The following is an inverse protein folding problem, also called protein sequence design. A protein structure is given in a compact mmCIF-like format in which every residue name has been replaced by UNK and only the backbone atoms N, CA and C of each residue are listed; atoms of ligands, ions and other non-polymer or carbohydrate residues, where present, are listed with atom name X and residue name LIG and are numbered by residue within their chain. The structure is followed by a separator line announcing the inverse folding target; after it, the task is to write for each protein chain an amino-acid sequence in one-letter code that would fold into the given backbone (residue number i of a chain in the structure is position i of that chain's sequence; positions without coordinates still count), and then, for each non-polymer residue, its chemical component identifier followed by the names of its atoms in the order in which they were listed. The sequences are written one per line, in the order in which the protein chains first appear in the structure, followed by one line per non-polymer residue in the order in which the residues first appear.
data_IF_466917989327
#
_entry.id   IF_466917989327
#
_cell.length_a   1.000
_cell.length_b   1.000
_cell.length_c   1.000
_cell.angle_alpha   90.00
_cell.angle_beta   90.00
_cell.angle_gamma   90.00
#
_symmetry.space_group_name_H-M   'P 1'
#
loop_
_entity.id
_entity.type
_entity.pdbx_description
1 polymer ?
#
# COMPACT_ATOMS: atom_id res chain seq x y z
N UNK A 1 7.78 -21.60 30.05
CA UNK A 1 7.88 -20.40 28.77
C UNK A 1 7.21 -19.25 29.44
N UNK A 2 7.66 -18.02 28.68
CA UNK A 2 6.63 -16.76 29.42
C UNK A 2 7.13 -15.94 28.05
N UNK A 3 6.29 -15.01 27.57
CA UNK A 3 6.82 -13.72 26.77
C UNK A 3 7.90 -12.76 27.72
N UNK A 4 8.53 -12.38 27.43
CA UNK A 4 9.60 -11.63 27.98
C UNK A 4 9.46 -9.98 27.30
N UNK A 5 9.13 -8.83 28.69
CA UNK A 5 8.30 -7.87 28.42
C UNK A 5 9.72 -6.71 28.72
N UNK A 6 9.74 -5.22 27.96
CA UNK A 6 10.70 -4.81 28.16
C UNK A 6 11.58 -3.90 29.68
N UNK A 7 12.61 -4.22 29.89
CA UNK A 7 13.22 -4.03 30.91
C UNK A 7 13.18 -5.21 32.01
N UNK A 8 13.08 -6.39 31.02
CA UNK A 8 13.61 -8.00 31.79
C UNK A 8 14.90 -7.98 32.05
N UNK A 9 15.50 -8.39 32.96
CA UNK A 9 16.84 -8.72 32.68
C UNK A 9 16.71 -10.33 32.25
N UNK A 10 17.57 -10.92 31.05
CA UNK A 10 17.69 -13.00 30.86
C UNK A 10 18.89 -13.13 31.94
N UNK A 11 18.13 -14.22 32.40
CA UNK A 11 19.88 -14.96 33.07
C UNK A 11 20.20 -16.48 32.36
N UNK A 12 21.37 -16.07 33.05
CA UNK A 12 22.13 -17.67 32.11
C UNK A 12 21.82 -19.05 32.61
N UNK A 13 21.11 -19.63 31.27
CA UNK A 13 20.60 -20.51 31.46
C UNK A 13 18.90 -20.73 31.17
N UNK A 14 18.77 -19.00 30.65
CA UNK A 14 17.66 -19.14 29.90
C UNK A 14 17.32 -19.37 28.86
N UNK A 15 16.53 -19.89 27.82
CA UNK A 15 16.36 -20.20 26.66
C UNK A 15 15.21 -19.20 25.87
N UNK A 16 15.85 -18.43 24.62
CA UNK A 16 14.98 -17.43 24.10
C UNK A 16 14.81 -18.06 22.80
N UNK A 17 13.31 -17.59 22.29
CA UNK A 17 13.28 -17.27 20.52
C UNK A 17 13.20 -16.37 20.21
N UNK A 18 13.87 -16.06 19.01
CA UNK A 18 14.19 -14.82 18.48
C UNK A 18 13.78 -14.98 17.21
N UNK A 19 13.18 -14.00 16.86
CA UNK A 19 12.33 -13.75 15.27
C UNK A 19 12.72 -12.59 14.62
N UNK A 20 13.16 -12.92 13.79
CA UNK A 20 13.83 -11.93 12.73
C UNK A 20 14.28 -12.04 11.54
N UNK A 21 14.92 -11.24 10.84
CA UNK A 21 15.60 -11.38 9.40
C UNK A 21 16.74 -12.22 10.21
N UNK A 22 17.72 -13.21 9.38
CA UNK A 22 18.09 -14.40 9.49
C UNK A 22 19.49 -13.84 9.71
N UNK A 23 20.23 -12.59 9.11
CA UNK A 23 21.23 -12.00 9.80
C UNK A 23 21.21 -11.27 10.96
N UNK A 24 20.32 -11.00 11.25
CA UNK A 24 20.24 -10.74 12.52
C UNK A 24 19.96 -11.64 13.72
N UNK A 25 19.17 -12.30 13.52
CA UNK A 25 19.55 -13.42 14.36
C UNK A 25 20.54 -14.61 14.47
N UNK A 26 21.55 -14.18 13.42
CA UNK A 26 22.86 -14.79 13.62
C UNK A 26 23.44 -14.31 14.74
N UNK A 27 23.53 -12.80 14.42
CA UNK A 27 24.15 -11.74 15.55
C UNK A 27 23.74 -11.93 16.99
N UNK A 28 22.14 -11.60 16.72
CA UNK A 28 21.36 -12.09 18.33
C UNK A 28 22.06 -13.63 19.14
N UNK A 29 22.00 -14.42 18.36
CA UNK A 29 22.35 -15.50 18.47
C UNK A 29 23.86 -15.73 19.05
N UNK A 30 25.24 -15.09 18.51
CA UNK A 30 25.96 -15.11 19.13
C UNK A 30 26.28 -13.81 20.00
N UNK A 31 25.54 -13.07 20.31
CA UNK A 31 25.57 -12.05 21.61
C UNK A 31 24.93 -13.06 23.21
N UNK A 32 24.13 -13.99 22.69
CA UNK A 32 22.74 -14.15 23.91
C UNK A 32 23.79 -15.62 24.44
N UNK A 33 24.39 -16.35 23.35
CA UNK A 33 25.03 -17.57 23.72
C UNK A 33 25.23 -18.46 22.39
N UNK A 34 24.57 -19.40 22.57
CA UNK A 34 24.39 -20.94 21.58
C UNK A 34 23.23 -21.23 21.38
N UNK A 35 22.65 -21.73 20.01
CA UNK A 35 21.67 -22.24 19.45
C UNK A 35 21.29 -23.39 20.16
N UNK A 36 20.26 -23.39 20.62
CA UNK A 36 19.38 -24.75 21.17
C UNK A 36 18.94 -25.66 20.42
N UNK A 37 19.07 -27.12 20.88
CA UNK A 37 18.33 -27.90 20.14
C UNK A 37 17.04 -28.30 20.60
N UNK A 38 16.21 -27.28 21.28
CA UNK A 38 15.03 -27.36 21.91
C UNK A 38 14.52 -26.25 20.80
N UNK A 39 13.23 -26.20 20.29
CA UNK A 39 12.35 -25.76 20.11
C UNK A 39 11.07 -25.07 20.16
N UNK A 40 11.44 -24.36 21.58
CA UNK A 40 10.27 -23.95 22.39
C UNK A 40 9.73 -23.17 21.93
N UNK A 41 9.52 -22.89 20.23
CA UNK A 41 8.28 -22.74 19.87
C UNK A 41 7.47 -23.60 19.31
N UNK A 42 7.02 -25.12 19.65
CA UNK A 42 6.79 -26.41 20.09
C UNK A 42 5.86 -26.23 21.33
N UNK A 43 6.38 -25.96 22.23
CA UNK A 43 5.78 -26.24 23.95
C UNK A 43 4.69 -24.70 23.85
N UNK A 44 3.52 -25.76 23.56
CA UNK A 44 2.26 -24.81 23.64
C UNK A 44 1.45 -25.35 24.72
N UNK A 45 2.53 -25.48 26.49
CA UNK A 45 1.84 -25.96 27.16
C UNK A 45 1.04 -23.99 27.86
N UNK A 46 2.37 -23.14 27.98
CA UNK A 46 1.91 -21.94 28.64
C UNK A 46 1.53 -20.76 27.27
N UNK A 47 2.29 -20.94 26.54
CA UNK A 47 2.59 -19.67 25.44
C UNK A 47 1.36 -20.59 23.69
N UNK A 48 0.59 -19.47 23.69
CA UNK A 48 -0.08 -19.79 22.00
C UNK A 48 0.64 -19.22 21.38
N UNK A 49 0.50 -19.88 20.16
CA UNK A 49 1.33 -18.99 19.00
C UNK A 49 -0.11 -18.92 17.83
N UNK A 50 -0.75 -18.02 17.57
CA UNK A 50 -2.09 -17.76 16.78
C UNK A 50 -1.91 -16.83 15.88
N UNK A 51 -2.91 -16.67 14.93
CA UNK A 51 -3.28 -15.52 13.92
C UNK A 51 -4.60 -15.12 14.27
N UNK A 52 -4.11 -13.84 13.86
CA UNK A 52 -5.35 -13.03 14.58
C UNK A 52 -5.93 -12.40 13.46
N UNK A 53 -6.62 -11.35 13.13
CA UNK A 53 -7.21 -10.63 12.57
C UNK A 53 -7.40 -9.39 12.56
N UNK A 54 -6.74 -7.98 12.33
CA UNK A 54 -7.04 -7.14 13.14
C UNK A 54 -8.43 -6.17 12.12
N UNK A 55 -9.45 -6.34 12.88
CA UNK A 55 -10.32 -5.91 12.66
C UNK A 55 -11.36 -4.52 13.51
N UNK A 56 -10.47 -4.18 14.28
CA UNK A 56 -11.25 -3.18 15.65
C UNK A 56 -10.74 -1.89 14.96
N UNK A 57 -11.69 -1.27 14.74
CA UNK A 57 -10.93 0.01 13.67
C UNK A 57 -10.78 1.16 14.58
N UNK A 58 -10.39 1.13 15.74
CA UNK A 58 -9.64 2.31 16.65
C UNK A 58 -7.81 1.48 17.00
N UNK A 59 -7.98 0.99 15.99
CA UNK A 59 -6.70 0.22 15.90
C UNK A 59 -5.78 0.34 14.78
N UNK A 60 -6.84 0.80 14.04
CA UNK A 60 -6.49 0.89 12.23
C UNK A 60 -5.57 2.10 12.31
N UNK A 61 -4.55 2.33 11.62
CA UNK A 61 -3.36 3.63 11.47
C UNK A 61 -2.66 3.70 12.47
N UNK A 62 -2.57 2.67 13.57
CA UNK A 62 -1.68 2.92 14.94
C UNK A 62 -0.24 1.85 14.54
N UNK A 63 0.77 2.07 14.78
CA UNK A 63 1.91 1.46 15.07
C UNK A 63 1.74 0.27 16.25
N UNK A 64 2.80 -0.47 15.70
CA UNK A 64 2.77 -2.17 16.94
C UNK A 64 3.10 -1.48 18.33
N UNK A 65 4.29 -0.35 18.47
CA UNK A 65 4.95 -0.03 19.39
C UNK A 65 3.84 1.00 19.51
N UNK A 66 3.04 1.65 19.58
CA UNK A 66 1.66 2.49 19.88
C UNK A 66 0.56 1.78 20.74
N UNK A 67 0.83 -0.06 20.54
CA UNK A 67 -0.52 -0.77 20.11
C UNK A 67 -0.03 -1.30 22.06
N UNK A 68 1.45 -1.52 22.69
CA UNK A 68 2.06 -1.54 23.55
C UNK A 68 1.10 -3.28 24.20
N UNK A 69 1.03 -4.09 23.21
CA UNK A 69 0.79 -5.36 23.48
C UNK A 69 1.53 -6.16 24.48
N UNK A 70 2.91 -6.21 24.43
CA UNK A 70 3.64 -6.70 25.30
C UNK A 70 3.37 -6.21 27.20
N UNK A 71 3.31 -4.91 27.15
CA UNK A 71 2.98 -4.30 28.48
C UNK A 71 1.80 -5.09 28.91
N UNK A 72 0.48 -4.42 28.00
CA UNK A 72 -1.11 -4.97 28.14
C UNK A 72 -1.00 -6.59 28.50
N UNK A 73 -0.81 -7.21 27.60
CA UNK A 73 -1.09 -8.58 27.44
C UNK A 73 0.01 -9.64 27.37
N UNK A 74 1.07 -9.05 27.67
CA UNK A 74 2.11 -10.50 27.58
C UNK A 74 2.24 -10.93 25.99
N UNK A 75 1.81 -9.81 25.19
CA UNK A 75 1.69 -10.37 23.94
C UNK A 75 3.08 -10.04 22.98
N UNK A 76 3.48 -10.74 22.00
CA UNK A 76 4.37 -10.36 20.99
C UNK A 76 3.90 -10.64 19.48
N UNK A 77 3.92 -9.41 18.45
CA UNK A 77 3.08 -9.94 17.28
C UNK A 77 4.98 -10.27 16.86
N UNK A 78 5.01 -11.26 15.86
CA UNK A 78 6.08 -11.78 15.45
C UNK A 78 5.82 -11.81 13.81
N UNK A 79 4.83 -11.43 13.14
CA UNK A 79 4.72 -11.42 11.90
C UNK A 79 3.50 -10.79 11.55
N UNK A 80 3.28 -9.79 10.63
CA UNK A 80 2.06 -9.07 9.72
C UNK A 80 2.07 -9.67 8.22
N UNK A 81 0.66 -10.62 7.39
CA UNK A 81 0.61 -10.47 6.41
C UNK A 81 -0.54 -9.68 6.18
N UNK A 82 -0.29 -8.53 5.21
CA UNK A 82 -0.91 -7.73 4.57
C UNK A 82 -1.24 -8.44 3.57
N UNK A 83 -2.64 -8.73 2.60
CA UNK A 83 -2.83 -9.72 1.79
C UNK A 83 -1.75 -11.24 1.30
N UNK A 84 -1.27 -10.80 0.02
CA UNK A 84 0.19 -11.58 -0.18
C UNK A 84 1.56 -11.36 0.62
N UNK A 85 1.61 -10.32 1.11
CA UNK A 85 2.60 -9.84 1.66
C UNK A 85 3.23 -10.09 2.92
N UNK A 86 4.14 -10.73 3.59
CA UNK A 86 4.49 -11.38 4.75
C UNK A 86 5.74 -10.19 5.25
N UNK A 87 5.29 -9.22 6.27
CA UNK A 87 5.93 -8.09 6.72
C UNK A 87 6.77 -8.78 7.96
N UNK A 88 7.81 -8.07 8.36
CA UNK A 88 8.48 -8.55 9.77
C UNK A 88 7.78 -7.33 10.83
N UNK A 89 7.57 -7.76 11.75
CA UNK A 89 6.74 -7.08 13.01
C UNK A 89 8.23 -6.21 13.55
N UNK A 90 7.75 -4.97 12.66
CA UNK A 90 8.78 -3.95 13.52
C UNK A 90 7.85 -3.00 13.96
N UNK A 91 8.38 -2.48 15.21
CA UNK A 91 7.33 -1.32 16.21
C UNK A 91 6.92 -0.16 15.36
N UNK A 92 8.11 0.10 14.27
CA UNK A 92 7.49 1.22 13.26
C UNK A 92 6.59 0.84 12.44
N UNK A 93 5.79 -0.50 12.16
CA UNK A 93 4.67 -0.78 11.23
C UNK A 93 3.50 -0.18 11.92
N UNK A 94 2.90 0.18 11.26
CA UNK A 94 1.25 0.47 10.80
C UNK A 94 0.48 -0.48 10.33
N UNK A 95 -0.35 -0.69 11.24
CA UNK A 95 -0.94 -1.82 11.39
C UNK A 95 -2.58 -1.34 10.62
N UNK A 96 -2.80 -2.18 9.58
CA UNK A 96 -4.23 -2.01 8.64
C UNK A 96 -5.49 -2.69 9.01
N UNK A 97 -6.77 -2.48 8.39
CA UNK A 97 -7.77 -3.36 8.86
C UNK A 97 -7.65 -4.22 7.77
N UNK A 98 -7.95 -5.46 8.02
CA UNK A 98 -7.75 -6.90 7.58
C UNK A 98 -6.03 -7.10 7.45
N UNK A 99 -5.54 -6.75 8.42
CA UNK A 99 -3.83 -7.31 8.71
C UNK A 99 -4.48 -8.61 8.89
N UNK A 100 -3.39 -9.86 9.31
CA UNK A 100 -3.65 -10.81 9.76
C UNK A 100 -1.88 -10.76 10.63
N UNK A 101 -1.96 -10.92 11.89
CA UNK A 101 -1.05 -10.54 12.52
C UNK A 101 -0.64 -11.78 13.57
N UNK A 102 0.45 -12.57 13.35
CA UNK A 102 0.94 -13.80 14.02
C UNK A 102 1.86 -13.30 15.59
N UNK A 103 0.92 -13.72 16.52
CA UNK A 103 0.37 -13.62 17.95
C UNK A 103 1.22 -14.63 18.94
N UNK A 104 2.28 -14.37 19.59
CA UNK A 104 2.44 -15.39 20.83
C UNK A 104 2.69 -14.53 22.03
N UNK A 105 1.16 -15.06 22.86
CA UNK A 105 0.80 -14.60 23.85
C UNK A 105 0.50 -16.01 24.86
N UNK A 106 -0.12 -15.40 26.26
CA UNK A 106 -0.01 -16.39 27.41
C UNK A 106 -1.47 -16.68 26.90
N UNK A 107 -1.64 -18.11 27.22
CA UNK A 107 -3.59 -18.61 27.21
C UNK A 107 -4.41 -18.03 27.80
N UNK A 108 -3.78 -17.40 29.10
CA UNK A 108 -5.06 -17.03 29.67
C UNK A 108 -5.51 -15.63 29.59
N UNK A 109 -4.26 -14.91 28.45
CA UNK A 109 -4.49 -13.13 27.90
C UNK A 109 -5.12 -13.55 26.28
N UNK A 110 -5.16 -14.80 25.97
CA UNK A 110 -5.83 -14.96 24.42
C UNK A 110 -7.32 -14.49 24.22
N UNK A 111 -7.76 -14.86 24.95
CA UNK A 111 -9.48 -13.96 24.63
C UNK A 111 -9.80 -12.28 24.94
N UNK A 112 -8.78 -11.79 25.53
CA UNK A 112 -8.46 -10.26 25.81
C UNK A 112 -7.64 -9.90 24.65
N UNK A 113 -6.93 -10.20 24.37
CA UNK A 113 -6.06 -10.05 23.09
C UNK A 113 -7.29 -10.30 21.22
N UNK A 114 -7.88 -11.63 21.54
CA UNK A 114 -9.12 -11.35 20.38
C UNK A 114 -10.00 -10.16 20.87
N UNK A 115 -10.23 -9.86 21.41
CA UNK A 115 -11.55 -8.80 22.23
C UNK A 115 -10.50 -7.48 21.92
N UNK A 116 -9.46 -7.30 21.87
CA UNK A 116 -8.56 -5.87 21.36
C UNK A 116 -8.46 -6.06 19.93
N UNK A 117 -8.25 -6.48 19.48
CA UNK A 117 -7.75 -6.95 17.99
C UNK A 117 -9.09 -6.57 16.91
N UNK A 118 -10.00 -7.70 17.73
CA UNK A 118 -11.30 -7.60 16.93
C UNK A 118 -11.13 -8.91 16.32
N UNK A 119 -10.22 -9.45 15.74
CA UNK A 119 -10.22 -11.07 15.55
C UNK A 119 -11.48 -11.43 14.50
N UNK A 120 -12.16 -10.52 13.75
CA UNK A 120 -13.25 -10.94 12.44
C UNK A 120 -13.10 -10.58 11.36
N UNK A 121 -12.88 -11.46 10.29
CA UNK A 121 -12.38 -11.91 8.92
C UNK A 121 -13.68 -10.54 8.27
N UNK A 122 -14.67 -11.00 8.55
CA UNK A 122 -15.86 -9.96 8.40
C UNK A 122 -16.01 -8.77 8.48
N UNK A 123 -15.65 -8.22 9.64
CA UNK A 123 -15.84 -6.74 9.87
C UNK A 123 -14.28 -6.46 9.23
N UNK A 124 -13.07 -7.15 9.78
CA UNK A 124 -11.80 -6.18 8.94
C UNK A 124 -12.27 -6.54 7.18
N UNK A 125 -12.90 -7.17 6.46
CA UNK A 125 -13.13 -6.58 5.10
C UNK A 125 -14.79 -5.45 5.05
N UNK A 126 -14.81 -5.23 5.94
CA UNK A 126 -16.51 -4.42 5.21
C UNK A 126 -15.61 -2.93 5.30
N UNK A 127 -15.94 -2.44 4.24
CA UNK A 127 -15.65 -0.63 3.65
C UNK A 127 -16.80 -0.31 4.50
N UNK A 128 -15.95 0.88 5.06
CA UNK A 128 -16.43 1.73 5.66
C UNK A 128 -17.09 2.94 4.13
N UNK A 129 -17.83 2.42 4.22
CA UNK A 129 -19.03 3.49 2.77
C UNK A 129 -19.11 5.47 3.13
N UNK A 130 -18.95 5.22 4.11
CA UNK A 130 -18.65 6.94 4.76
C UNK A 130 -17.70 7.38 4.50
N UNK A 131 -16.67 7.04 4.96
CA UNK A 131 -15.16 7.52 4.47
C UNK A 131 -14.76 7.59 3.24
N UNK A 132 -15.24 6.06 1.92
CA UNK A 132 -15.31 6.51 1.11
C UNK A 132 -15.86 7.66 0.16
N UNK A 133 -17.06 7.38 0.42
CA UNK A 133 -18.16 8.29 0.15
C UNK A 133 -17.76 10.30 0.06
N UNK A 134 -17.39 10.29 1.45
CA UNK A 134 -17.08 11.64 1.51
C UNK A 134 -15.48 11.81 1.17
N UNK A 135 -14.72 11.08 0.52
CA UNK A 135 -13.28 11.01 -0.07
C UNK A 135 -13.48 11.38 -1.30
N UNK A 136 -14.90 10.61 -2.17
CA UNK A 136 -14.92 11.20 -3.17
C UNK A 136 -15.80 12.34 -3.48
N UNK A 137 -16.50 12.65 -2.85
CA UNK A 137 -17.31 13.82 -2.57
C UNK A 137 -16.09 14.87 -2.45
N UNK A 138 -15.35 15.14 -1.17
CA UNK A 138 -14.55 16.09 -1.77
C UNK A 138 -13.37 15.98 -2.86
N UNK A 139 -13.07 14.96 -3.27
CA UNK A 139 -12.40 15.29 -4.69
C UNK A 139 -12.95 15.57 -5.63
N UNK A 140 -14.15 14.94 -5.76
CA UNK A 140 -14.88 15.60 -6.93
C UNK A 140 -15.58 17.51 -7.09
N UNK A 141 -15.43 17.70 -5.82
CA UNK A 141 -15.50 19.34 -5.38
C UNK A 141 -14.34 19.93 -5.32
N UNK A 142 -13.19 19.52 -5.36
CA UNK A 142 -12.09 20.13 -5.18
C UNK A 142 -11.44 19.98 -7.37
N UNK A 143 -11.97 18.92 -7.69
CA UNK A 143 -11.91 18.93 -9.08
C UNK A 143 -12.45 19.88 -9.93
N UNK A 144 -14.09 20.00 -9.57
CA UNK A 144 -14.73 21.62 -9.70
C UNK A 144 -14.42 22.69 -9.77
N UNK A 145 -13.41 22.76 -8.71
CA UNK A 145 -12.81 24.45 -8.39
C UNK A 145 -12.18 24.99 -9.33
N UNK A 146 -12.93 25.95 -9.83
CA UNK A 146 -11.87 26.72 -10.99
C UNK A 146 -10.23 27.49 -10.93
N UNK A 147 -9.43 26.93 -10.90
CA UNK A 147 -8.06 28.07 -10.76
C UNK A 147 -7.76 29.23 -11.59
N UNK A 148 -7.67 29.85 -10.94
CA UNK A 148 -7.37 31.06 -11.79
C UNK A 148 -5.72 30.65 -12.74
N UNK A 149 -5.79 30.81 -13.81
CA UNK A 149 -4.49 31.04 -14.65
C UNK A 149 -3.36 32.33 -14.65
N UNK A 150 -2.17 32.44 -14.53
CA UNK A 150 -1.79 33.77 -14.92
C UNK A 150 -1.85 33.71 -16.99
N UNK A 151 -2.33 34.74 -17.01
CA UNK A 151 -2.33 35.42 -18.07
C UNK A 151 -3.78 35.04 -18.88
N UNK A 152 -5.11 35.51 -17.72
CA UNK A 152 -6.67 35.16 -18.00
C UNK A 152 -7.15 33.75 -18.31
N UNK A 153 -8.37 33.56 -17.92
CA UNK A 153 -8.75 32.22 -17.94
C UNK A 153 -8.32 31.03 -16.31
N UNK A 154 -9.41 30.38 -16.50
CA UNK A 154 -9.65 29.43 -15.41
C UNK A 154 -9.19 27.77 -15.87
N UNK A 155 -8.91 27.13 -15.39
CA UNK A 155 -8.47 25.64 -15.85
C UNK A 155 -9.26 25.03 -14.08
N UNK A 156 -9.38 24.12 -14.26
CA UNK A 156 -10.42 22.93 -13.15
C UNK A 156 -9.57 21.56 -13.50
N UNK A 157 -9.42 20.82 -12.07
CA UNK A 157 -8.58 19.60 -12.19
C UNK A 157 -9.47 18.42 -13.03
N UNK A 158 -10.80 18.96 -12.86
CA UNK A 158 -11.83 17.98 -13.47
C UNK A 158 -11.81 17.24 -12.62
N UNK A 159 -12.71 15.80 -13.17
CA UNK A 159 -13.38 14.56 -12.16
C UNK A 159 -12.57 13.50 -12.06
N UNK A 160 -11.27 13.72 -12.85
CA UNK A 160 -10.22 12.39 -12.50
C UNK A 160 -9.16 13.11 -11.83
N UNK A 161 -8.57 13.95 -11.87
CA UNK A 161 -7.56 14.58 -10.85
C UNK A 161 -7.61 14.93 -9.23
N UNK A 162 -9.07 15.18 -9.03
CA UNK A 162 -9.34 16.05 -7.80
C UNK A 162 -9.72 14.92 -6.80
N UNK A 163 -10.43 13.60 -7.35
CA UNK A 163 -10.37 12.22 -6.49
C UNK A 163 -9.13 11.96 -6.09
N UNK A 164 -8.03 12.23 -7.08
CA UNK A 164 -6.98 11.40 -7.16
C UNK A 164 -5.97 12.12 -6.08
N UNK A 165 -6.21 13.40 -6.25
CA UNK A 165 -5.19 14.32 -5.07
C UNK A 165 -5.98 14.45 -4.03
N UNK A 166 -7.19 14.09 -3.54
CA UNK A 166 -8.00 14.07 -2.19
C UNK A 166 -7.62 12.71 -1.77
N UNK A 167 -7.21 11.74 -2.45
CA UNK A 167 -7.29 10.19 -1.60
C UNK A 167 -5.64 10.31 -1.57
N UNK A 168 -4.71 10.70 -2.06
CA UNK A 168 -3.81 10.91 -1.75
C UNK A 168 -2.97 11.52 -0.55
N UNK A 169 -4.28 12.85 -0.18
CA UNK A 169 -3.91 13.31 0.81
C UNK A 169 -4.42 13.10 1.80
N UNK A 170 -6.00 12.09 1.90
CA UNK A 170 -6.44 11.46 3.25
C UNK A 170 -5.63 10.00 3.32
N UNK A 171 -5.02 9.43 2.20
CA UNK A 171 -4.71 8.19 2.60
C UNK A 171 -3.23 8.61 2.92
N UNK A 172 -2.63 9.53 3.27
CA UNK A 172 -0.99 9.89 3.34
C UNK A 172 -1.11 10.02 5.16
N UNK A 173 -2.74 11.01 5.34
CA UNK A 173 -3.50 11.19 6.55
C UNK A 173 -3.63 10.05 7.31
N UNK A 174 -4.10 9.24 6.90
CA UNK A 174 -4.83 7.77 6.86
C UNK A 174 -5.69 7.95 8.30
N UNK A 175 -5.97 8.70 9.16
CA UNK A 175 -7.31 9.14 10.27
C UNK A 175 -7.41 10.29 10.22
N UNK A 176 -8.62 10.92 10.38
CA UNK A 176 -8.73 12.38 10.96
C UNK A 176 -10.03 11.96 11.51
N UNK A 177 -9.30 12.24 13.21
CA UNK A 177 -10.53 12.31 14.64
C UNK A 177 -11.03 10.35 14.61
N UNK A 178 -12.38 10.51 14.32
CA UNK A 178 -13.15 9.05 14.54
C UNK A 178 -12.74 8.82 12.80
N UNK A 179 -12.51 8.90 11.98
CA UNK A 179 -12.78 9.21 10.04
C UNK A 179 -11.21 8.10 10.33
N UNK A 180 -11.01 7.29 9.34
CA UNK A 180 -10.27 6.05 9.22
C UNK A 180 -10.56 6.12 7.64
N UNK A 181 -9.70 6.67 6.82
CA UNK A 181 -9.22 6.77 5.54
C UNK A 181 -8.78 5.59 4.69
N UNK A 182 -8.09 4.66 5.43
CA UNK A 182 -7.67 3.35 5.09
C UNK A 182 -8.89 2.33 4.87
N UNK A 183 -8.27 2.09 3.75
CA UNK A 183 -8.93 0.76 3.30
C UNK A 183 -8.66 -0.56 3.41
N UNK A 184 -9.22 -1.64 3.93
CA UNK A 184 -9.30 -2.92 4.07
C UNK A 184 -8.80 -3.55 2.84
N UNK A 185 -7.39 -4.36 2.94
CA UNK A 185 -6.70 -4.73 1.89
C UNK A 185 -7.02 -5.26 0.59
N UNK A 186 -8.14 -6.53 1.16
CA UNK A 186 -8.87 -7.50 0.37
C UNK A 186 -9.90 -6.32 -1.09
N UNK A 187 -10.90 -5.24 0.00
CA UNK A 187 -12.11 -4.38 -0.96
C UNK A 187 -11.11 -3.41 -1.23
N UNK A 188 -9.94 -2.55 -0.91
CA UNK A 188 -9.09 -2.08 -2.03
C UNK A 188 -8.80 -2.70 -3.09
N UNK A 189 -8.10 -3.80 -3.11
CA UNK A 189 -8.02 -4.92 -4.51
C UNK A 189 -9.25 -5.09 -5.25
N UNK A 190 -10.65 -5.20 -4.68
CA UNK A 190 -11.65 -5.31 -5.37
C UNK A 190 -11.83 -4.48 -5.80
N UNK A 191 -11.95 -3.05 -5.54
CA UNK A 191 -12.29 -1.21 -5.88
C UNK A 191 -11.52 -1.01 -7.44
N UNK A 192 -10.30 -1.63 -7.07
CA UNK A 192 -8.76 -1.09 -7.98
C UNK A 192 -9.65 -1.84 -8.66
N UNK A 193 -9.34 -3.50 -9.02
CA UNK A 193 -9.98 -4.08 -10.36
C UNK A 193 -11.07 -3.92 -10.88
N UNK A 194 -12.11 -3.48 -10.09
CA UNK A 194 -13.46 -2.81 -10.80
C UNK A 194 -13.10 -1.57 -11.49
N UNK A 195 -12.37 -0.22 -10.81
CA UNK A 195 -12.50 0.77 -11.33
C UNK A 195 -11.68 0.62 -12.74
N UNK A 196 -10.22 -0.26 -12.77
CA UNK A 196 -9.89 -0.20 -13.92
C UNK A 196 -10.65 -0.72 -14.85
N UNK A 197 -11.84 -2.05 -14.62
CA UNK A 197 -12.46 -2.19 -15.76
C UNK A 197 -13.12 -1.36 -16.20
N UNK A 198 -13.76 -0.54 -15.13
CA UNK A 198 -14.48 0.51 -15.66
C UNK A 198 -13.91 1.68 -16.24
N UNK A 199 -12.89 2.22 -15.78
CA UNK A 199 -11.99 2.75 -16.85
C UNK A 199 -12.11 2.79 -18.07
N UNK A 200 -10.94 1.15 -18.11
CA UNK A 200 -11.31 1.04 -19.66
C UNK A 200 -12.48 0.70 -20.52
N UNK A 201 -13.57 0.43 -19.95
CA UNK A 201 -14.84 -0.02 -20.83
C UNK A 201 -14.78 1.49 -21.15
N UNK A 202 -15.14 2.21 -20.20
CA UNK A 202 -15.31 3.93 -20.92
C UNK A 202 -15.10 4.33 -21.57
N UNK A 203 -13.53 4.20 -21.53
CA UNK A 203 -12.27 4.83 -22.45
C UNK A 203 -13.02 3.90 -23.81
N UNK A 204 -13.08 2.86 -23.94
CA UNK A 204 -13.32 1.90 -25.43
C UNK A 204 -14.54 2.80 -26.09
N UNK A 205 -15.64 2.64 -25.24
CA UNK A 205 -17.17 3.17 -25.75
C UNK A 205 -16.76 5.10 -25.78
N UNK A 206 -15.88 5.87 -25.19
CA UNK A 206 -16.03 7.02 -25.59
C UNK A 206 -14.69 7.20 -26.69
N UNK A 207 -13.96 6.55 -26.72
CA UNK A 207 -12.65 6.73 -27.68
C UNK A 207 -12.93 5.82 -29.09
N UNK A 208 -13.66 4.80 -29.09
CA UNK A 208 -14.12 3.62 -29.86
C UNK A 208 -14.60 4.11 -31.37
N UNK A 209 -15.49 5.14 -31.54
CA UNK A 209 -15.40 5.55 -32.84
C UNK A 209 -14.84 6.75 -33.10
N UNK A 210 -14.30 6.74 -32.83
CA UNK A 210 -12.80 8.00 -32.72
C UNK A 210 -11.69 7.61 -33.72
N UNK A 211 -11.12 6.10 -33.29
CA UNK A 211 -10.74 5.59 -33.18
C UNK A 211 -10.75 4.58 -34.68
N UNK A 212 -12.20 4.43 -34.90
CA UNK A 212 -12.74 3.73 -36.10
C UNK A 212 -12.03 4.60 -37.38
N UNK A 213 -12.66 6.10 -37.15
CA UNK A 213 -12.48 6.89 -37.89
C UNK A 213 -10.82 7.66 -38.48
N UNK A 214 -10.35 7.44 -37.52
CA UNK A 214 -8.63 7.46 -37.85
C UNK A 214 -8.26 6.40 -38.30
N UNK A 215 -8.66 5.58 -37.74
CA UNK A 215 -8.08 4.35 -38.86
C UNK A 215 -8.32 3.79 -40.66
N UNK A 216 -9.78 4.73 -40.70
CA UNK A 216 -10.50 4.46 -42.24
C UNK A 216 -9.44 5.98 -42.77
N UNK A 217 -8.55 6.85 -42.37
CA UNK A 217 -7.59 7.59 -42.44
C UNK A 217 -6.28 7.20 -43.16
N UNK A 218 -6.00 7.95 -44.74
CA UNK A 218 -4.46 7.63 -45.09
C UNK A 218 -3.63 8.16 -44.04
N UNK A 219 -3.93 8.97 -43.58
CA UNK A 219 -2.60 9.18 -42.14
C UNK A 219 -1.91 8.53 -40.87
N UNK A 220 -3.68 7.60 -40.90
CA UNK A 220 -3.79 6.72 -39.79
C UNK A 220 -2.19 6.21 -39.51
N UNK A 221 -1.50 5.66 -40.54
CA UNK A 221 -0.63 4.63 -40.50
C UNK A 221 0.18 5.71 -39.61
N UNK A 222 0.59 6.78 -39.78
CA UNK A 222 2.01 8.15 -39.73
C UNK A 222 1.85 8.21 -38.35
N UNK A 223 0.38 8.73 -37.74
CA UNK A 223 0.23 9.14 -36.44
C UNK A 223 0.39 7.66 -35.51
N UNK A 224 -0.38 6.47 -36.01
CA UNK A 224 0.34 5.83 -34.85
C UNK A 224 1.68 5.15 -34.76
N UNK A 225 2.58 5.11 -35.87
CA UNK A 225 3.90 4.88 -35.72
C UNK A 225 4.64 6.16 -34.77
N UNK A 226 3.92 7.06 -34.80
CA UNK A 226 4.51 7.86 -34.75
C UNK A 226 4.30 8.36 -32.81
N UNK A 227 2.83 7.76 -33.06
CA UNK A 227 2.75 7.44 -30.98
C UNK A 227 3.68 6.45 -30.62
N UNK A 228 3.57 5.60 -30.92
CA UNK A 228 4.77 4.50 -31.26
C UNK A 228 6.14 4.82 -30.53
N UNK A 229 6.93 5.31 -31.04
CA UNK A 229 7.83 5.79 -31.30
C UNK A 229 7.85 6.71 -30.06
N UNK A 230 7.05 7.53 -30.08
CA UNK A 230 6.96 9.14 -28.72
C UNK A 230 7.07 7.44 -27.51
N UNK A 231 6.27 6.74 -27.14
CA UNK A 231 5.81 6.06 -26.28
C UNK A 231 7.05 4.85 -25.99
N UNK A 232 7.69 4.75 -26.76
CA UNK A 232 8.82 3.93 -26.40
C UNK A 232 10.04 4.48 -25.90
N UNK A 233 10.30 5.69 -26.77
CA UNK A 233 11.35 6.86 -26.05
C UNK A 233 10.77 7.27 -25.13
N UNK A 234 10.02 8.22 -24.64
CA UNK A 234 9.55 7.90 -23.53
C UNK A 234 9.82 7.04 -22.76
N UNK A 235 9.43 6.06 -22.21
CA UNK A 235 9.89 4.82 -21.61
C UNK A 235 11.07 4.35 -21.50
N UNK A 236 11.50 4.44 -22.60
CA UNK A 236 13.41 4.43 -22.42
C UNK A 236 14.55 5.72 -21.85
N UNK A 237 13.91 6.73 -21.87
CA UNK A 237 14.14 7.80 -21.42
C UNK A 237 14.00 8.12 -20.16
N UNK A 238 12.85 7.79 -19.48
CA UNK A 238 12.40 7.93 -17.87
C UNK A 238 13.07 6.55 -17.69
N UNK A 239 13.32 5.39 -17.86
CA UNK A 239 13.62 4.04 -17.02
C UNK A 239 15.54 4.48 -17.05
N UNK A 240 15.97 4.93 -18.01
CA UNK A 240 17.23 5.06 -17.85
C UNK A 240 17.58 6.57 -16.77
N UNK A 241 16.70 7.65 -17.04
CA UNK A 241 16.67 8.45 -15.72
C UNK A 241 16.40 8.11 -14.82
N UNK A 242 15.45 6.98 -14.43
CA UNK A 242 15.36 6.27 -13.04
C UNK A 242 16.33 5.32 -12.60
N UNK A 243 17.16 4.95 -13.34
CA UNK A 243 18.00 3.57 -13.28
C UNK A 243 19.86 4.67 -13.16
N UNK A 244 20.01 5.24 -13.98
CA UNK A 244 21.71 5.98 -13.94
C UNK A 244 21.41 7.43 -13.15
N UNK A 245 19.94 8.09 -13.05
CA UNK A 245 20.25 9.41 -12.55
C UNK A 245 20.01 9.73 -11.45
N UNK A 246 18.62 8.67 -10.80
CA UNK A 246 18.31 8.84 -9.61
C UNK A 246 18.37 7.10 -8.84
N UNK A 247 19.45 6.43 -9.51
CA UNK A 247 19.49 5.12 -8.93
C UNK A 247 18.60 4.53 -8.39
N UNK A 248 17.53 4.29 -9.11
CA UNK A 248 16.00 3.64 -8.24
C UNK A 248 16.34 2.32 -8.27
N UNK A 249 16.15 1.60 -7.21
CA UNK A 249 16.02 -0.22 -7.66
C UNK A 249 15.11 -0.44 -8.39
N UNK A 250 15.20 -1.52 -9.03
CA UNK A 250 14.13 -2.39 -10.73
C UNK A 250 13.13 -2.06 -10.20
N UNK A 251 12.00 -2.46 -9.05
CA UNK A 251 10.79 -1.89 -8.91
C UNK A 251 10.28 -0.49 -8.59
N UNK A 252 11.04 0.40 -7.86
CA UNK A 252 10.79 1.25 -8.10
C UNK A 252 10.91 2.26 -9.11
N UNK A 253 11.50 1.99 -10.46
CA UNK A 253 12.24 2.25 -11.86
C UNK A 253 10.67 1.67 -12.13
N UNK A 254 10.37 0.20 -12.21
CA UNK A 254 9.09 -0.01 -13.11
C UNK A 254 8.01 0.62 -12.61
N UNK A 255 7.81 1.06 -11.78
CA UNK A 255 6.29 1.57 -10.73
C UNK A 255 6.72 3.09 -11.59
N UNK A 256 7.80 3.64 -11.59
CA UNK A 256 7.75 5.25 -12.10
C UNK A 256 7.39 5.17 -13.54
N UNK A 257 8.13 4.22 -14.16
CA UNK A 257 7.76 4.55 -15.66
C UNK A 257 6.24 4.02 -15.96
N UNK A 258 5.66 2.94 -15.27
CA UNK A 258 4.19 3.07 -15.30
C UNK A 258 3.45 4.75 -14.80
N UNK A 259 4.00 4.97 -13.66
CA UNK A 259 3.62 6.62 -13.24
C UNK A 259 3.46 7.24 -13.81
N UNK A 260 4.49 7.74 -14.82
CA UNK A 260 5.04 8.68 -15.72
C UNK A 260 4.00 8.94 -16.90
N UNK A 261 3.61 7.30 -17.23
CA UNK A 261 3.15 6.81 -18.84
C UNK A 261 1.48 7.36 -18.04
N UNK A 262 0.78 7.46 -16.78
CA UNK A 262 -0.45 7.65 -16.72
C UNK A 262 -1.05 5.99 -16.86
N UNK A 263 -0.57 5.36 -16.77
CA UNK A 263 -1.60 4.10 -17.41
C UNK A 263 -1.19 2.83 -16.32
N UNK A 264 -2.52 2.75 -16.05
CA UNK A 264 -2.45 1.42 -15.06
C UNK A 264 -2.30 0.21 -15.20
N UNK A 265 -2.39 -0.35 -16.57
CA UNK A 265 -2.35 -1.42 -17.24
C UNK A 265 -0.83 -1.85 -16.96
N UNK A 266 -0.01 -0.62 -17.12
CA UNK A 266 1.47 -0.96 -17.25
C UNK A 266 1.71 -1.36 -15.54
N UNK A 267 1.05 -0.68 -14.80
CA UNK A 267 1.64 -1.23 -13.17
C UNK A 267 1.19 -2.09 -12.36
N UNK A 268 0.22 -2.59 -13.13
CA UNK A 268 -0.33 -4.20 -13.06
C UNK A 268 0.50 -5.32 -13.96
N UNK A 269 0.63 -5.15 -14.75
CA UNK A 269 1.65 -5.83 -15.55
C UNK A 269 3.09 -5.89 -14.57
N UNK A 270 4.07 -4.68 -14.23
CA UNK A 270 5.16 -4.61 -13.19
C UNK A 270 4.75 -5.41 -11.88
N UNK A 271 3.28 -5.54 -11.46
CA UNK A 271 2.88 -5.99 -10.27
C UNK A 271 2.87 -7.44 -10.17
N UNK A 272 2.04 -8.22 -11.29
CA UNK A 272 2.10 -9.60 -11.59
C UNK A 272 3.29 -10.29 -12.06
N UNK A 273 4.24 -9.28 -12.18
CA UNK A 273 5.61 -10.32 -12.13
C UNK A 273 6.28 -10.33 -11.01
N UNK A 274 6.26 -9.51 -10.36
CA UNK A 274 6.61 -9.16 -8.58
C UNK A 274 6.03 -8.12 -7.80
N UNK A 275 5.05 -9.15 -6.31
CA UNK A 275 4.78 -8.08 -5.63
C UNK A 275 5.67 -7.33 -4.70
N UNK A 276 5.68 -6.39 -4.94
CA UNK A 276 7.10 -5.31 -4.30
C UNK A 276 6.02 -3.80 -3.77
N UNK A 277 5.85 -3.51 -2.87
CA UNK A 277 4.92 -2.18 -2.23
C UNK A 277 5.96 -1.04 -3.06
N UNK A 278 7.08 -1.32 -3.34
CA UNK A 278 7.42 -0.02 -3.99
C UNK A 278 7.17 0.03 -5.27
N UNK A 279 6.56 -0.33 -6.24
CA UNK A 279 6.15 -0.49 -7.69
C UNK A 279 4.72 0.06 -7.13
N UNK A 280 4.22 -0.26 -6.47
CA UNK A 280 3.06 1.07 -6.17
C UNK A 280 3.15 2.40 -5.64
N UNK A 281 3.96 2.56 -4.75
CA UNK A 281 4.44 3.76 -3.63
C UNK A 281 4.74 4.66 -5.32
N UNK A 282 6.07 4.04 -6.01
CA UNK A 282 6.60 4.69 -7.20
C UNK A 282 5.51 5.42 -8.11
N UNK A 283 5.03 4.33 -8.68
CA UNK A 283 3.30 4.64 -9.46
C UNK A 283 3.05 5.73 -8.74
N UNK A 284 2.06 5.58 -7.15
CA UNK A 284 1.31 6.99 -6.91
C UNK A 284 1.70 8.21 -6.79
N UNK A 285 3.43 8.18 -6.84
CA UNK A 285 3.86 9.48 -6.29
C UNK A 285 4.19 10.39 -7.83
N UNK A 286 4.37 9.48 -8.91
CA UNK A 286 4.86 9.59 -10.14
C UNK A 286 3.91 10.05 -11.19
N UNK A 287 2.87 9.52 -10.77
CA UNK A 287 1.37 9.06 -11.58
C UNK A 287 0.50 10.74 -11.26
N UNK A 288 0.28 10.93 -9.98
CA UNK A 288 0.01 12.30 -9.25
C UNK A 288 1.05 13.33 -9.59
N UNK A 289 2.00 13.36 -9.72
CA UNK A 289 2.61 14.73 -10.11
C UNK A 289 2.85 14.37 -11.88
N UNK A 290 2.51 13.51 -12.47
CA UNK A 290 2.52 13.80 -14.22
C UNK A 290 1.34 14.45 -14.52
N UNK A 291 0.33 13.89 -13.91
CA UNK A 291 -0.59 14.78 -13.95
C UNK A 291 -1.08 15.75 -14.11
N UNK A 292 -0.63 16.71 -12.97
CA UNK A 292 -0.42 18.17 -12.44
C UNK A 292 0.31 18.59 -13.70
N UNK A 293 1.67 18.26 -13.59
CA UNK A 293 2.63 18.52 -14.99
C UNK A 293 1.59 18.86 -16.06
N UNK A 294 1.11 17.64 -16.76
CA UNK A 294 0.15 17.30 -18.22
C UNK A 294 -0.57 18.59 -18.32
N UNK A 295 -1.28 18.61 -17.09
CA UNK A 295 -2.46 19.85 -16.68
C UNK A 295 -2.00 21.13 -17.02
N UNK A 296 -0.89 21.11 -16.15
CA UNK A 296 0.08 22.63 -16.61
C UNK A 296 0.56 22.94 -17.74
N UNK A 297 0.79 22.12 -18.27
CA UNK A 297 1.84 21.91 -19.58
C UNK A 297 0.82 22.50 -21.05
N UNK A 298 -0.55 21.35 -21.00
CA UNK A 298 -1.20 21.36 -22.33
C UNK A 298 -2.10 22.75 -22.92
N UNK A 299 -2.21 23.42 -21.59
CA UNK A 299 -3.03 25.12 -21.99
C UNK A 299 -1.96 25.73 -22.71
N UNK A 300 -0.61 25.77 -22.64
CA UNK A 300 0.81 26.47 -22.77
C UNK A 300 0.99 26.48 -24.25
N UNK A 301 0.69 25.12 -24.61
CA UNK A 301 1.09 24.40 -26.18
C UNK A 301 -0.04 24.58 -27.03
#
# INVERSE_FOLDING_TARGET
TRVIVPGEDLLAGDEVVVVGMREVVETVTEVLGEASDQHLAHDRSLVEFTQLTVSNPDLASRSIAELNLPVRFGAVVTRVRRGDLELLARDDLVLEPGDRIAVVVDRKELDDVHAFLGDSDRKAGELDVLSLGLGLVLGFALGLVPLPMPGGGSFSLGPAAGPLLVGMILGALRRTGPVVWALPGSANLTLRQLGLLLFLAGLGLTAGPDVAAVLASPTAWRATVLSVVVAALSCVVMLVAARWVLDLSAPRAAGAVAGFLGQPAVLEAAASKRADERIEAAYATLFAFSIVVKILLVPVI
#
